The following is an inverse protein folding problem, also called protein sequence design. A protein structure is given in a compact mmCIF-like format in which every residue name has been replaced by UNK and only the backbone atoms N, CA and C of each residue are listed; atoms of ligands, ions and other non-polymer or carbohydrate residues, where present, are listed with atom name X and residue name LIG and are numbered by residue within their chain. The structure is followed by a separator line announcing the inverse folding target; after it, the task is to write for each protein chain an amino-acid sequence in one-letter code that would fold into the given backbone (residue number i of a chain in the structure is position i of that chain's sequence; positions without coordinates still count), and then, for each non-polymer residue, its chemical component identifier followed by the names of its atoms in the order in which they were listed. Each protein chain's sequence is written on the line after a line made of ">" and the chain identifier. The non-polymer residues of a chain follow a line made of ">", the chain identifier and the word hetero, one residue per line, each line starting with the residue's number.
data_IF_318419789601
#
_entry.id   IF_318419789601
#
_cell.length_a   1.000
_cell.length_b   1.000
_cell.length_c   1.000
_cell.angle_alpha   90.00
_cell.angle_beta   90.00
_cell.angle_gamma   90.00
#
_symmetry.space_group_name_H-M   'P 1'
#
loop_
_entity.id
_entity.type
_entity.pdbx_description
1 polymer ?
#
# COMPACT_ATOMS: atom_id res chain seq x y z
N UNK A 1 2.93 -22.01 13.59
CA UNK A 1 2.45 -20.86 12.72
C UNK A 1 1.30 -20.67 12.63
N UNK A 2 1.01 -19.47 12.88
CA UNK A 2 -0.34 -18.69 12.17
C UNK A 2 -0.59 -19.35 10.89
N UNK A 3 -1.85 -19.27 10.97
CA UNK A 3 -2.63 -19.45 9.28
C UNK A 3 -2.94 -18.39 9.01
N UNK A 4 -3.01 -17.78 7.68
CA UNK A 4 -3.63 -16.52 7.41
C UNK A 4 -3.58 -15.02 8.02
N UNK A 5 -2.62 -15.28 9.21
CA UNK A 5 -2.32 -13.87 9.62
C UNK A 5 -0.43 -13.36 9.62
N UNK A 6 -0.75 -12.34 9.46
CA UNK A 6 1.16 -12.24 10.00
C UNK A 6 1.51 -10.84 11.09
N UNK A 7 2.69 -11.08 11.72
CA UNK A 7 2.91 -9.92 12.91
C UNK A 7 4.34 -9.15 12.04
N UNK A 8 3.96 -7.80 12.65
CA UNK A 8 5.35 -7.24 12.67
C UNK A 8 5.94 -6.98 13.87
N UNK A 9 7.33 -7.85 14.05
CA UNK A 9 7.91 -7.89 15.52
C UNK A 9 9.49 -7.36 15.72
N UNK A 10 9.78 -7.24 16.32
CA UNK A 10 11.35 -6.85 16.63
C UNK A 10 11.92 -8.39 17.44
N UNK A 11 10.73 -8.58 18.26
CA UNK A 11 11.46 -9.70 19.59
C UNK A 11 10.42 -10.70 19.55
N UNK A 12 11.36 -12.10 20.40
CA UNK A 12 10.11 -13.17 20.13
C UNK A 12 10.16 -14.10 21.61
N UNK A 13 9.47 -13.80 22.62
CA UNK A 13 9.46 -14.26 24.14
C UNK A 13 8.79 -16.02 23.50
N UNK A 14 9.78 -16.12 24.79
CA UNK A 14 9.37 -17.96 24.53
C UNK A 14 8.98 -18.32 26.00
N UNK A 15 8.04 -18.64 26.33
CA UNK A 15 7.54 -19.39 27.84
C UNK A 15 7.39 -20.73 27.54
N UNK A 16 7.60 -21.70 28.53
CA UNK A 16 7.59 -23.07 28.63
C UNK A 16 7.22 -23.25 29.86
N UNK A 17 6.22 -24.48 30.34
CA UNK A 17 5.72 -24.96 31.62
C UNK A 17 6.81 -25.87 31.92
N UNK A 18 7.93 -26.48 31.32
CA UNK A 18 9.05 -27.47 31.29
C UNK A 18 10.15 -26.35 30.98
N UNK A 19 11.26 -27.47 31.63
CA UNK A 19 12.96 -26.71 31.07
C UNK A 19 12.98 -26.69 29.52
N UNK A 20 13.40 -26.13 29.23
CA UNK A 20 13.44 -25.95 27.13
C UNK A 20 14.69 -25.52 27.27
N UNK A 21 15.83 -26.12 25.96
CA UNK A 21 16.98 -25.43 26.00
C UNK A 21 16.26 -24.82 24.51
N UNK A 22 16.69 -23.22 24.51
CA UNK A 22 16.09 -23.20 22.55
C UNK A 22 17.64 -22.45 22.26
N UNK A 23 17.89 -23.34 20.99
CA UNK A 23 18.99 -22.59 19.68
C UNK A 23 18.46 -21.76 18.85
N UNK A 24 19.40 -20.85 18.21
CA UNK A 24 19.42 -20.30 17.08
C UNK A 24 18.39 -21.30 16.03
N UNK A 25 18.66 -22.63 16.12
CA UNK A 25 17.87 -23.41 15.08
C UNK A 25 16.49 -24.17 15.07
N UNK A 26 15.97 -23.79 16.98
CA UNK A 26 14.66 -23.74 17.04
C UNK A 26 13.50 -22.69 16.71
N UNK A 27 13.94 -21.80 16.33
CA UNK A 27 13.23 -20.32 16.14
C UNK A 27 13.46 -19.75 14.64
N UNK A 28 12.85 -20.10 13.60
CA UNK A 28 12.74 -19.50 12.38
C UNK A 28 11.54 -18.48 12.15
N UNK A 29 11.96 -16.82 11.75
CA UNK A 29 11.53 -16.09 11.14
C UNK A 29 11.32 -16.48 9.97
N UNK A 30 9.62 -16.13 9.14
CA UNK A 30 9.82 -16.32 7.84
C UNK A 30 8.97 -14.78 7.38
N UNK A 31 9.64 -13.99 6.49
CA UNK A 31 9.74 -12.86 5.99
C UNK A 31 8.22 -12.83 5.02
N UNK A 32 7.36 -12.87 4.96
CA UNK A 32 6.21 -12.97 3.87
C UNK A 32 5.88 -11.12 3.46
N UNK A 33 5.75 -11.21 1.96
CA UNK A 33 5.13 -10.47 1.26
C UNK A 33 4.64 -10.82 0.12
N UNK A 34 4.27 -9.57 -0.65
CA UNK A 34 3.51 -10.05 -2.10
C UNK A 34 5.12 -10.27 -3.14
N UNK A 35 5.12 -11.35 -3.61
CA UNK A 35 5.83 -11.58 -4.98
C UNK A 35 6.24 -10.14 -5.77
N UNK A 36 7.26 -9.55 -5.10
CA UNK A 36 7.81 -8.39 -6.40
C UNK A 36 9.17 -8.03 -6.90
N UNK A 37 9.51 -8.33 -7.81
CA UNK A 37 10.79 -8.34 -8.14
C UNK A 37 11.68 -7.26 -8.26
N UNK A 38 12.97 -6.85 -7.72
CA UNK A 38 13.96 -5.72 -7.18
C UNK A 38 14.00 -5.39 -8.84
N UNK A 39 13.34 -3.79 -9.20
CA UNK A 39 13.81 -3.15 -10.50
C UNK A 39 14.43 -2.07 -10.54
N UNK A 40 15.20 -1.55 -9.46
CA UNK A 40 15.81 -0.69 -8.67
C UNK A 40 17.16 -0.83 -7.93
N UNK A 41 18.32 -0.39 -8.27
CA UNK A 41 19.23 -0.10 -6.60
C UNK A 41 19.67 1.19 -6.92
N UNK A 42 20.27 1.36 -5.43
CA UNK A 42 21.07 2.34 -5.33
C UNK A 42 22.60 2.21 -4.69
N UNK A 43 23.29 2.78 -4.80
CA UNK A 43 25.07 2.68 -4.11
C UNK A 43 25.52 3.71 -4.37
N UNK A 44 26.41 4.23 -3.66
CA UNK A 44 27.25 5.32 -2.97
C UNK A 44 28.26 5.53 -2.31
N UNK A 45 29.60 6.57 -1.92
CA UNK A 45 30.49 6.42 -1.21
C UNK A 45 30.30 6.30 0.20
N UNK A 46 28.88 7.25 0.31
CA UNK A 46 28.43 7.61 1.62
C UNK A 46 27.60 6.24 2.29
N UNK A 47 28.37 5.52 3.39
CA UNK A 47 27.73 4.18 3.87
C UNK A 47 26.29 4.30 4.34
N UNK A 48 26.06 5.47 5.22
CA UNK A 48 24.32 6.25 5.78
C UNK A 48 23.60 5.96 4.84
N UNK A 49 23.80 6.70 3.28
CA UNK A 49 22.84 6.95 2.31
C UNK A 49 22.32 5.21 1.63
N UNK A 50 23.53 4.53 1.99
CA UNK A 50 23.19 3.08 1.30
C UNK A 50 22.15 2.30 2.39
N UNK A 51 22.69 2.30 3.37
CA UNK A 51 21.76 1.95 4.56
C UNK A 51 20.46 2.64 4.40
N UNK A 52 20.13 3.85 4.88
CA UNK A 52 18.86 4.77 4.30
C UNK A 52 17.79 3.71 3.00
N UNK A 53 18.45 3.94 1.96
CA UNK A 53 18.31 2.89 0.64
C UNK A 53 17.45 1.35 0.96
N UNK A 54 18.45 0.58 1.61
CA UNK A 54 18.31 -0.49 2.02
C UNK A 54 17.09 -0.29 3.32
N UNK A 55 17.19 0.50 3.75
CA UNK A 55 15.90 0.23 5.22
C UNK A 55 14.91 0.61 4.22
N UNK A 56 14.53 1.43 3.64
CA UNK A 56 13.47 2.31 2.89
C UNK A 56 12.98 1.16 2.20
N UNK A 57 13.93 0.65 1.18
CA UNK A 57 13.24 -0.55 0.49
C UNK A 57 12.94 -1.99 1.27
N UNK A 58 13.50 -1.96 2.58
CA UNK A 58 12.87 -2.96 3.30
C UNK A 58 11.41 -2.25 3.71
N UNK A 59 11.11 -1.54 4.56
CA UNK A 59 10.00 -1.06 5.16
C UNK A 59 8.74 -0.89 3.84
N UNK A 60 9.38 -0.81 2.86
CA UNK A 60 8.31 -0.67 1.33
C UNK A 60 7.72 -1.84 1.29
N UNK A 61 8.69 -3.26 1.24
CA UNK A 61 8.14 -4.55 0.93
C UNK A 61 7.76 -5.14 2.33
N UNK A 62 7.73 -4.73 3.78
CA UNK A 62 7.43 -5.44 4.65
C UNK A 62 5.53 -5.07 4.39
N UNK A 63 5.44 -3.97 3.74
CA UNK A 63 4.21 -3.49 4.04
C UNK A 63 2.99 -3.71 2.52
N UNK A 64 3.48 -5.49 1.73
CA UNK A 64 3.05 -5.11 0.63
C UNK A 64 2.58 -6.81 0.91
N UNK A 65 1.17 -6.75 0.69
CA UNK A 65 0.32 -7.68 1.43
C UNK A 65 -0.77 -8.02 0.33
N UNK A 66 -0.85 -8.49 -0.96
CA UNK A 66 -1.88 -8.16 -1.71
C UNK A 66 -1.95 -6.63 -2.03
N UNK A 67 -1.81 -5.85 -1.43
CA UNK A 67 -2.10 -4.47 -1.45
C UNK A 67 -1.17 -4.08 -1.13
N UNK A 68 -0.62 -2.83 -0.93
CA UNK A 68 -0.11 -1.80 -0.13
C UNK A 68 -1.17 -1.26 1.19
N UNK A 69 -0.38 -1.75 2.30
CA UNK A 69 -0.65 -1.79 3.70
C UNK A 69 -0.04 -0.31 3.95
N UNK A 70 -0.64 0.39 5.47
CA UNK A 70 0.07 1.38 5.94
C UNK A 70 0.96 1.31 7.22
N UNK A 71 0.99 -0.58 7.62
CA UNK A 71 1.48 -0.68 8.27
C UNK A 71 1.84 -1.99 9.00
N UNK A 72 2.95 -2.97 8.95
CA UNK A 72 2.54 -4.42 8.98
C UNK A 72 2.31 -5.15 10.46
N UNK A 73 2.37 -4.58 11.73
CA UNK A 73 2.38 -4.40 12.93
C UNK A 73 0.55 -4.15 13.54
N UNK A 74 0.24 -2.99 13.14
CA UNK A 74 -1.67 -3.07 13.82
C UNK A 74 -2.38 -3.06 13.14
N UNK A 75 -2.51 -1.64 12.15
CA UNK A 75 -3.78 -1.70 11.12
C UNK A 75 -4.31 -2.87 9.84
N UNK A 76 -3.06 -2.69 9.18
CA UNK A 76 -2.51 -3.59 8.36
C UNK A 76 -3.77 -3.75 7.21
N UNK A 77 -4.34 -2.14 6.83
CA UNK A 77 -5.38 -1.82 5.99
C UNK A 77 -4.62 -1.18 4.90
N UNK A 78 -5.47 -1.13 3.66
CA UNK A 78 -4.69 -0.46 2.55
C UNK A 78 -5.34 1.04 2.33
N UNK A 79 -4.43 1.90 2.99
CA UNK A 79 -4.87 3.20 3.36
C UNK A 79 -4.40 3.93 1.57
N UNK A 80 -5.17 4.79 1.37
CA UNK A 80 -4.73 5.03 -0.11
C UNK A 80 -4.16 6.14 0.05
N UNK A 81 -3.77 7.02 0.84
CA UNK A 81 -2.53 8.13 1.29
C UNK A 81 -1.63 7.61 1.04
N UNK A 82 -1.51 6.43 1.92
CA UNK A 82 0.18 5.93 2.53
C UNK A 82 0.52 5.47 0.86
N UNK A 83 -0.28 4.60 0.23
CA UNK A 83 0.09 3.93 -1.07
C UNK A 83 0.41 4.85 -2.14
N UNK A 84 -0.03 5.97 -2.24
CA UNK A 84 0.26 7.43 -4.03
C UNK A 84 1.18 7.90 -3.02
N UNK A 85 1.51 8.25 -1.99
CA UNK A 85 2.95 8.85 -1.31
C UNK A 85 3.76 7.97 -1.38
N UNK A 86 3.85 6.78 -1.33
CA UNK A 86 4.84 5.81 -1.82
C UNK A 86 5.22 5.26 -3.05
N UNK A 87 4.41 5.45 -3.74
CA UNK A 87 3.88 5.12 -4.99
C UNK A 87 5.65 5.22 -5.96
N UNK A 88 6.19 6.30 -6.19
CA UNK A 88 7.42 6.75 -7.13
C UNK A 88 8.71 5.83 -5.59
N UNK A 89 8.58 5.83 -5.40
CA UNK A 89 9.25 5.16 -4.23
C UNK A 89 9.65 3.32 -4.42
N UNK A 90 8.28 2.80 -4.44
CA UNK A 90 8.33 1.26 -4.79
C UNK A 90 8.49 1.29 -6.08
N UNK A 91 8.13 1.85 -7.15
CA UNK A 91 8.05 1.75 -8.86
C UNK A 91 10.13 1.81 -8.72
N UNK A 92 10.67 2.48 -8.12
CA UNK A 92 11.95 3.20 -8.07
C UNK A 92 12.64 1.49 -8.09
N UNK A 93 12.17 1.17 -6.70
CA UNK A 93 12.42 0.24 -6.41
C UNK A 93 12.08 -1.86 -7.17
N UNK A 94 11.11 -1.96 -7.22
CA UNK A 94 10.61 -2.69 -7.39
C UNK A 94 9.52 -2.84 -8.67
N UNK A 95 9.63 -3.90 -9.52
CA UNK A 95 8.67 -4.39 -10.65
C UNK A 95 7.03 -4.43 -9.54
N UNK A 96 6.28 -3.45 -9.75
CA UNK A 96 4.95 -3.76 -8.52
C UNK A 96 4.00 -2.96 -9.79
N UNK A 97 3.90 -3.58 -11.07
CA UNK A 97 3.05 -3.39 -12.10
C UNK A 97 1.56 -3.91 -12.04
N UNK A 98 1.63 -5.58 -11.78
CA UNK A 98 0.76 -6.15 -11.48
C UNK A 98 -0.27 -6.49 -10.57
N UNK A 99 0.65 -5.61 -9.63
CA UNK A 99 0.22 -5.43 -7.69
C UNK A 99 -0.57 -3.93 -7.73
N UNK A 100 -0.25 -2.81 -8.73
CA UNK A 100 -0.87 -2.02 -8.84
C UNK A 100 -2.53 -2.07 -9.60
N UNK A 101 -2.35 -2.21 -11.03
CA UNK A 101 -3.16 -2.76 -11.28
C UNK A 101 -4.40 -3.23 -10.88
N UNK A 102 -4.10 -4.57 -10.33
CA UNK A 102 -5.26 -5.53 -9.36
C UNK A 102 -5.56 -4.67 -8.18
N UNK A 103 -4.98 -3.41 -7.61
CA UNK A 103 -5.33 -2.90 -6.28
C UNK A 103 -6.05 -1.66 -6.89
N UNK A 104 -6.20 -1.23 -8.93
CA UNK A 104 -7.22 -0.10 -9.31
C UNK A 104 -8.06 -0.70 -8.98
N UNK A 105 -8.48 -2.45 -9.66
CA UNK A 105 -9.63 -2.62 -9.86
C UNK A 105 -10.52 -2.87 -8.53
N UNK A 106 -9.95 -2.85 -7.30
CA UNK A 106 -10.37 -2.72 -6.26
C UNK A 106 -11.01 -1.47 -5.54
N UNK A 107 -10.00 -0.16 -6.42
CA UNK A 107 -10.62 0.96 -6.08
C UNK A 107 -12.15 1.06 -6.74
N UNK A 108 -12.27 0.74 -8.16
CA UNK A 108 -13.67 0.40 -9.25
C UNK A 108 -14.75 -0.09 -8.10
N UNK A 109 -14.75 -1.42 -7.49
CA UNK A 109 -15.33 -2.05 -6.97
C UNK A 109 -15.81 -1.51 -5.34
N UNK A 110 -15.03 -0.86 -4.81
CA UNK A 110 -14.95 -0.39 -3.81
C UNK A 110 -16.05 1.25 -4.01
N UNK A 111 -15.68 2.01 -4.94
CA UNK A 111 -17.06 3.02 -5.47
C UNK A 111 -18.64 2.79 -5.09
N UNK A 112 -19.11 3.62 -4.36
CA UNK A 112 -20.02 4.17 -3.96
C UNK A 112 -21.19 4.45 -5.40
N UNK A 113 -22.28 4.51 -4.94
CA UNK A 113 -23.12 4.69 -6.16
C UNK A 113 -23.22 6.71 -6.06
N UNK A 114 -22.78 6.96 -5.26
CA UNK A 114 -22.94 8.37 -5.43
C UNK A 114 -21.34 9.16 -5.58
N UNK A 115 -20.62 8.33 -6.13
CA UNK A 115 -19.07 8.44 -6.58
C UNK A 115 -18.18 8.68 -5.58
N UNK A 116 -18.76 8.68 -4.29
CA UNK A 116 -17.14 8.11 -2.95
C UNK A 116 -16.73 7.06 -2.87
N UNK A 117 -15.48 7.24 -2.44
CA UNK A 117 -14.51 5.96 -2.36
C UNK A 117 -14.26 6.05 -1.00
N UNK A 118 -13.48 4.82 -0.63
CA UNK A 118 -13.18 4.81 0.92
C UNK A 118 -11.93 4.91 1.06
N UNK A 119 -11.18 5.96 1.68
CA UNK A 119 -9.83 5.58 2.60
C UNK A 119 -9.22 4.63 2.80
N UNK A 120 -9.43 3.61 2.70
CA UNK A 120 -8.90 2.21 2.76
C UNK A 120 -9.92 1.35 1.89
N UNK A 121 -8.93 0.59 0.79
CA UNK A 121 -9.46 0.07 0.33
C UNK A 121 -8.51 -1.71 0.04
N UNK A 122 -9.18 -2.22 0.53
CA UNK A 122 -10.02 -3.12 -0.16
C UNK A 122 -11.24 -2.47 1.61
N UNK A 123 -12.10 -1.80 1.58
CA UNK A 123 -12.93 -1.74 2.63
C UNK A 123 -14.04 -2.59 3.12
N UNK A 124 -13.76 -2.78 4.82
CA UNK A 124 -14.48 -3.52 5.75
C UNK A 124 -15.71 -2.73 6.28
N UNK A 125 -16.17 -1.83 5.89
CA UNK A 125 -17.05 -1.31 5.95
C UNK A 125 -17.03 0.30 7.05
N UNK A 126 -15.49 0.65 6.94
CA UNK A 126 -15.54 2.14 7.83
C UNK A 126 -13.96 2.96 6.22
N UNK A 127 -13.65 3.81 6.89
CA UNK A 127 -13.08 4.44 5.47
C UNK A 127 -13.76 5.43 4.49
N UNK A 128 -15.23 5.74 4.63
CA UNK A 128 -16.24 6.59 4.02
C UNK A 128 -16.73 7.82 4.69
N UNK A 129 -17.08 8.43 4.40
CA UNK A 129 -17.32 9.81 5.10
C UNK A 129 -16.53 11.04 4.83
N UNK A 130 -16.86 12.03 5.87
CA UNK A 130 -16.04 12.99 6.10
C UNK A 130 -15.11 13.17 5.95
N UNK A 131 -14.39 11.68 6.56
CA UNK A 131 -13.01 10.94 6.58
C UNK A 131 -12.85 10.47 5.48
N UNK A 132 -11.37 9.89 4.32
CA UNK A 132 -10.09 11.02 4.78
C UNK A 132 -10.41 12.10 3.75
N UNK A 133 -11.24 12.17 2.99
CA UNK A 133 -11.12 13.51 2.31
C UNK A 133 -10.32 13.47 0.94
N UNK A 134 -10.77 14.49 -0.29
CA UNK A 134 -9.72 14.76 -1.50
C UNK A 134 -8.13 14.11 -1.13
N UNK A 135 -7.68 14.58 -0.87
CA UNK A 135 -5.90 13.84 -0.83
C UNK A 135 -5.81 12.49 -0.43
N UNK A 136 -6.77 12.20 0.27
CA UNK A 136 -7.02 10.05 0.33
C UNK A 136 -7.31 9.96 -1.19
N UNK A 137 -8.23 10.00 -1.50
CA UNK A 137 -8.80 9.65 -2.61
C UNK A 137 -8.24 10.33 -3.99
N UNK A 138 -6.99 11.09 -3.67
CA UNK A 138 -5.95 11.56 -5.04
C UNK A 138 -5.39 9.79 -5.64
N UNK A 139 -5.33 8.51 -4.94
CA UNK A 139 -4.91 7.39 -5.42
C UNK A 139 -5.39 7.31 -6.75
N UNK A 140 -6.73 7.73 -7.21
CA UNK A 140 -7.46 7.21 -8.56
C UNK A 140 -6.69 8.09 -9.37
N UNK A 141 -5.81 9.19 -9.00
CA UNK A 141 -5.53 9.90 -10.07
C UNK A 141 -4.00 9.74 -10.34
N UNK A 142 -3.17 9.67 -8.91
CA UNK A 142 -1.16 9.66 -8.76
C UNK A 142 -0.81 8.37 -9.17
N UNK A 143 -1.63 7.04 -8.37
CA UNK A 143 -1.15 5.75 -9.10
C UNK A 143 -1.59 5.66 -10.68
N UNK A 144 -2.49 5.66 -11.37
CA UNK A 144 -2.48 5.49 -12.52
C UNK A 144 -1.27 6.41 -13.76
N UNK A 145 -1.53 7.53 -13.13
CA UNK A 145 -0.50 8.57 -13.98
C UNK A 145 0.91 7.90 -13.43
N UNK A 146 1.38 7.15 -12.14
CA UNK A 146 2.82 6.78 -12.05
C UNK A 146 2.71 5.39 -12.67
N UNK A 147 2.00 4.58 -12.96
CA UNK A 147 2.29 3.83 -13.67
C UNK A 147 2.46 3.92 -15.64
N UNK A 148 1.64 5.10 -15.70
CA UNK A 148 1.58 5.53 -17.27
C UNK A 148 2.96 5.77 -17.47
N UNK A 149 4.05 6.82 -16.73
CA UNK A 149 5.13 7.04 -16.33
C UNK A 149 6.40 6.39 -16.58
N UNK A 150 6.21 5.17 -15.80
CA UNK A 150 7.37 4.04 -14.94
C UNK A 150 7.16 2.82 -16.14
N UNK A 151 5.91 2.45 -17.31
CA UNK A 151 5.92 1.46 -17.83
C UNK A 151 4.73 1.80 -19.10
N UNK A 152 4.50 3.03 -19.23
CA UNK A 152 3.83 3.45 -20.55
C UNK A 152 2.53 2.89 -19.75
N UNK A 153 1.66 2.44 -19.46
CA UNK A 153 0.36 1.49 -18.91
C UNK A 153 -0.76 2.67 -18.90
N UNK A 154 -1.39 2.28 -19.86
CA UNK A 154 -2.99 2.94 -19.84
C UNK A 154 -3.82 2.90 -19.40
N UNK A 155 -4.00 1.36 -19.31
CA UNK A 155 -5.42 0.34 -19.14
C UNK A 155 -5.98 0.67 -17.74
N UNK A 156 -5.35 0.91 -16.45
CA UNK A 156 -5.25 1.42 -15.73
C UNK A 156 -6.51 3.11 -15.51
N UNK A 157 -5.46 3.64 -16.32
CA UNK A 157 -6.20 5.01 -16.84
C UNK A 157 -7.69 5.19 -17.05
N UNK A 158 -7.55 3.87 -18.53
CA UNK A 158 -9.06 3.70 -19.34
C UNK A 158 -9.88 3.11 -18.25
N UNK A 159 -9.52 1.84 -17.39
CA UNK A 159 -10.36 1.39 -16.55
C UNK A 159 -11.15 2.48 -15.39
N UNK A 160 -10.53 3.79 -14.78
CA UNK A 160 -10.59 3.80 -13.65
C UNK A 160 -11.08 5.46 -14.32
N UNK A 161 -11.23 5.99 -15.21
CA UNK A 161 -11.60 6.91 -15.97
C UNK A 161 -13.18 7.35 -15.57
N UNK A 162 -13.94 6.39 -15.63
CA UNK A 162 -15.49 6.31 -15.41
C UNK A 162 -15.46 6.67 -13.84
N UNK A 163 -14.75 5.88 -13.09
CA UNK A 163 -14.71 6.17 -11.95
C UNK A 163 -13.99 7.69 -11.03
N UNK A 164 -13.42 8.14 -11.82
CA UNK A 164 -12.65 9.46 -11.60
C UNK A 164 -13.89 10.79 -12.07
N UNK A 165 -14.48 9.81 -12.84
CA UNK A 165 -15.55 11.11 -13.60
C UNK A 165 -16.93 11.50 -12.55
N UNK A 166 -17.03 10.33 -11.93
CA UNK A 166 -17.97 10.19 -10.52
C UNK A 166 -17.42 11.20 -9.88
N UNK A 167 -16.58 10.40 -9.08
CA UNK A 167 -15.60 10.64 -7.77
C UNK A 167 -15.65 12.82 -8.08
N UNK A 168 -15.61 13.25 -9.44
CA UNK A 168 -15.24 14.72 -9.41
C UNK A 168 -16.73 15.28 -9.20
N UNK A 169 -17.76 14.48 -9.60
CA UNK A 169 -19.42 15.16 -10.00
C UNK A 169 -19.83 14.94 -8.40
N UNK A 170 -18.99 13.72 -7.24
CA UNK A 170 -19.30 13.77 -6.00
C UNK A 170 -18.64 14.92 -5.63
N UNK A 171 -17.43 15.33 -5.56
CA UNK A 171 -16.85 16.47 -4.96
C UNK A 171 -17.70 17.80 -5.18
N UNK A 172 -18.19 17.99 -6.16
CA UNK A 172 -19.11 19.09 -6.76
C UNK A 172 -20.12 19.08 -5.27
N UNK A 173 -20.28 18.42 -5.18
CA UNK A 173 -21.64 18.19 -4.18
C UNK A 173 -20.97 18.69 -2.79
N UNK A 174 -19.80 18.37 -2.74
CA UNK A 174 -18.96 18.95 -1.34
C UNK A 174 -18.67 20.25 -1.32
N UNK A 175 -18.61 21.09 -2.25
CA UNK A 175 -17.81 22.28 -2.35
C UNK A 175 -19.05 23.18 -1.80
N UNK A 176 -18.19 24.24 -0.60
CA UNK A 176 -18.91 25.27 0.15
C UNK A 176 -18.04 26.50 0.17
N UNK A 177 -19.30 27.67 0.18
CA UNK A 177 -18.66 28.90 -0.22
C UNK A 177 -16.97 29.27 -1.16
N UNK A 178 -17.20 28.13 -2.02
CA UNK A 178 -16.01 28.56 -2.93
C UNK A 178 -14.83 27.58 -2.94
N UNK A 179 -15.13 25.86 -2.23
CA UNK A 179 -14.22 25.24 -1.45
C UNK A 179 -14.62 24.25 -0.95
N UNK A 180 -13.49 23.44 -0.82
CA UNK A 180 -13.67 22.11 0.01
C UNK A 180 -13.20 21.51 1.69
#
# INVERSE_FOLDING_TARGET
>A
MPSFSYHGFQYVEVESSRPVTLTEENLTGLFMHTDVRPSGSFACSNPLLNKIWEATMQAYRSNLHSIPTDCPQREKNGWTADAHIAIDLGLLGFDGITLYERWMDDIIDNQREAGEISGIIPSSGWGYGEWPGPVWDAVMFIIPNALYDYYGETRSIENLYPTMLRYLDYLKTKEKDGGY
#
